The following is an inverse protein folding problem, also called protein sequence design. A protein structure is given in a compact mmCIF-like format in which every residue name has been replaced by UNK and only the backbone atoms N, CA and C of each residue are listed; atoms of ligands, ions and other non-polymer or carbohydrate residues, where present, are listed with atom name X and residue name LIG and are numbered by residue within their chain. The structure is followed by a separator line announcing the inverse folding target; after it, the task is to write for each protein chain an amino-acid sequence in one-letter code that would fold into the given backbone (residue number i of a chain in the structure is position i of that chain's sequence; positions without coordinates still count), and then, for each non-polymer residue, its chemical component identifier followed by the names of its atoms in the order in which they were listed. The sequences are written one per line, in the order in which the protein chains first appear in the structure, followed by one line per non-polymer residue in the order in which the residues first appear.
data_IF_020708540359
#
_entry.id   IF_020708540359
#
_cell.length_a   1.000
_cell.length_b   1.000
_cell.length_c   1.000
_cell.angle_alpha   90.00
_cell.angle_beta   90.00
_cell.angle_gamma   90.00
#
_symmetry.space_group_name_H-M   'P 1'
#
loop_
_entity.id
_entity.type
_entity.pdbx_description
1 polymer ?
#
# COMPACT_ATOMS: atom_id res chain seq x y z
N UNK A 1 -11.07 18.86 69.24
CA UNK A 1 -9.98 19.87 68.15
C UNK A 1 -8.94 18.95 68.44
N UNK A 2 -9.84 17.50 67.48
CA UNK A 2 -8.20 16.28 67.40
C UNK A 2 -8.39 15.50 66.41
N UNK A 3 -8.95 15.90 65.34
CA UNK A 3 -9.80 14.97 64.21
C UNK A 3 -9.07 15.33 62.73
N UNK A 4 -8.47 16.73 62.83
CA UNK A 4 -7.97 17.13 61.56
C UNK A 4 -6.91 16.78 60.78
N UNK A 5 -5.97 16.26 61.61
CA UNK A 5 -4.52 16.05 61.29
C UNK A 5 -3.81 14.66 60.88
N UNK A 6 -4.77 13.97 60.83
CA UNK A 6 -4.02 12.59 60.21
C UNK A 6 -4.53 12.34 58.92
N UNK A 7 -4.92 13.08 57.87
CA UNK A 7 -5.36 12.28 56.40
C UNK A 7 -4.15 12.75 55.52
N UNK A 8 -3.20 13.88 56.09
CA UNK A 8 -2.44 14.24 55.07
C UNK A 8 -1.17 13.71 54.71
N UNK A 9 -0.33 12.93 55.48
CA UNK A 9 0.85 12.36 55.88
C UNK A 9 0.78 10.80 54.98
N UNK A 10 -0.67 10.28 54.29
CA UNK A 10 -1.05 9.11 53.42
C UNK A 10 -0.57 9.44 52.09
N UNK A 11 -1.18 10.66 51.93
CA UNK A 11 -1.35 11.00 50.25
C UNK A 11 -0.20 10.91 49.68
N UNK A 12 1.31 12.09 50.51
CA UNK A 12 2.02 12.07 49.55
C UNK A 12 3.40 10.72 49.28
N UNK A 13 3.24 9.48 50.19
CA UNK A 13 3.72 8.76 50.23
C UNK A 13 3.52 7.73 48.63
N UNK A 14 1.75 8.31 48.35
CA UNK A 14 1.55 7.38 47.06
C UNK A 14 2.05 7.97 45.91
N UNK A 15 1.88 9.30 45.76
CA UNK A 15 2.32 10.20 44.36
C UNK A 15 3.38 9.95 44.08
N UNK A 16 4.49 9.73 45.20
CA UNK A 16 6.17 9.29 44.23
C UNK A 16 6.50 8.12 44.31
N UNK A 17 5.46 7.10 44.69
CA UNK A 17 5.28 5.69 43.91
C UNK A 17 5.16 5.38 42.50
N UNK A 18 4.05 6.29 42.46
CA UNK A 18 3.76 6.42 40.77
C UNK A 18 4.48 6.90 39.53
N UNK A 19 4.87 7.84 40.13
CA UNK A 19 6.21 8.95 39.01
C UNK A 19 7.63 7.93 38.83
N UNK A 20 7.90 7.07 39.77
CA UNK A 20 8.92 5.81 39.38
C UNK A 20 8.38 5.10 38.64
N UNK A 21 7.24 4.43 39.15
CA UNK A 21 6.86 3.48 37.78
C UNK A 21 6.75 3.96 36.32
N UNK A 22 6.65 5.08 35.79
CA UNK A 22 6.52 5.91 34.73
C UNK A 22 7.90 6.04 33.81
N UNK A 23 9.19 5.93 34.95
CA UNK A 23 9.92 6.27 34.09
C UNK A 23 11.07 5.66 33.33
N UNK A 24 10.82 4.24 34.12
CA UNK A 24 11.02 2.81 34.22
C UNK A 24 10.72 2.02 32.86
N UNK A 25 9.65 2.39 32.28
CA UNK A 25 8.81 1.89 31.30
C UNK A 25 9.71 2.37 29.74
N UNK A 26 9.90 3.93 30.02
CA UNK A 26 10.66 4.29 28.72
C UNK A 26 12.18 3.70 28.86
N UNK A 27 12.76 3.51 30.08
CA UNK A 27 14.02 2.74 29.65
C UNK A 27 14.37 1.59 29.56
N UNK A 28 13.19 0.88 29.94
CA UNK A 28 13.37 -0.35 29.74
C UNK A 28 12.94 -0.96 27.97
N UNK A 29 12.01 -0.37 27.49
CA UNK A 29 11.55 0.07 26.07
C UNK A 29 12.93 0.01 25.50
N UNK A 30 14.05 1.43 25.67
CA UNK A 30 15.20 1.37 24.83
C UNK A 30 16.12 -0.04 24.73
N UNK A 31 16.35 -0.02 26.48
CA UNK A 31 17.40 -1.41 26.34
C UNK A 31 16.71 -2.88 25.59
N UNK A 32 15.87 -3.18 25.81
CA UNK A 32 14.97 -4.32 25.24
C UNK A 32 14.95 -4.31 23.66
N UNK A 33 14.91 -2.84 23.01
CA UNK A 33 15.09 -2.44 21.73
C UNK A 33 16.37 -2.84 21.30
N UNK A 34 17.54 -2.12 21.92
CA UNK A 34 18.86 -2.41 22.39
C UNK A 34 19.45 -4.37 22.07
N UNK A 35 19.00 -4.85 22.98
CA UNK A 35 19.17 -6.10 22.62
C UNK A 35 18.19 -6.67 21.23
N UNK A 36 16.98 -6.68 21.17
CA UNK A 36 16.82 -6.87 19.81
C UNK A 36 17.55 -6.93 18.65
N UNK A 37 18.18 -5.53 18.57
CA UNK A 37 18.57 -4.74 17.76
C UNK A 37 20.10 -6.02 17.63
N UNK A 38 20.83 -5.71 18.71
CA UNK A 38 22.00 -7.17 18.49
C UNK A 38 21.92 -8.11 18.22
N UNK A 39 20.86 -9.13 18.46
CA UNK A 39 20.57 -10.54 17.90
C UNK A 39 20.12 -10.39 16.48
N UNK A 40 19.32 -8.92 15.97
CA UNK A 40 18.93 -9.36 14.62
C UNK A 40 19.96 -8.91 13.84
N UNK A 41 21.08 -8.70 14.53
CA UNK A 41 22.78 -8.12 13.54
C UNK A 41 23.46 -9.11 13.60
N UNK A 42 23.46 -10.21 15.08
CA UNK A 42 23.88 -11.60 14.60
C UNK A 42 23.84 -12.23 13.71
N UNK A 43 22.49 -12.47 13.98
CA UNK A 43 21.64 -13.53 12.77
C UNK A 43 21.55 -13.38 11.28
N UNK A 44 22.07 -11.44 10.98
CA UNK A 44 21.98 -10.86 10.04
C UNK A 44 23.60 -10.97 9.11
N UNK A 45 24.79 -10.99 10.39
CA UNK A 45 25.58 -10.91 9.47
C UNK A 45 26.31 -12.06 8.98
N UNK A 46 25.46 -13.50 10.14
CA UNK A 46 25.43 -14.90 10.25
C UNK A 46 25.02 -15.11 8.68
N UNK A 47 24.04 -14.76 7.91
CA UNK A 47 23.21 -14.83 7.22
C UNK A 47 24.15 -14.34 6.15
N UNK A 48 24.72 -13.10 6.40
CA UNK A 48 25.63 -12.45 5.59
C UNK A 48 26.67 -13.43 4.57
N UNK A 49 27.19 -14.01 5.81
CA UNK A 49 28.22 -15.00 6.00
C UNK A 49 28.56 -16.08 4.86
N UNK A 50 27.20 -16.90 4.96
CA UNK A 50 26.67 -17.98 4.39
C UNK A 50 26.12 -17.50 2.67
N UNK A 51 26.11 -16.23 2.63
CA UNK A 51 25.86 -15.71 1.08
C UNK A 51 24.45 -15.76 1.41
N UNK A 52 23.76 -15.36 2.11
CA UNK A 52 21.93 -15.45 1.71
C UNK A 52 21.90 -14.26 1.74
N UNK A 53 22.03 -13.46 0.92
CA UNK A 53 22.19 -11.76 0.85
C UNK A 53 20.64 -11.27 1.23
N UNK A 54 19.87 -11.94 1.02
CA UNK A 54 18.63 -11.38 0.79
C UNK A 54 17.93 -11.35 2.25
N UNK A 55 18.05 -12.13 3.09
CA UNK A 55 18.09 -12.71 4.28
C UNK A 55 19.09 -11.87 5.19
N UNK A 56 20.10 -11.72 4.99
CA UNK A 56 20.67 -11.16 5.85
C UNK A 56 20.78 -9.14 5.77
N UNK A 57 19.84 -8.76 4.40
CA UNK A 57 19.80 -7.47 4.31
C UNK A 57 18.45 -6.90 4.80
N UNK A 58 17.09 -8.04 5.10
CA UNK A 58 15.90 -7.97 5.80
C UNK A 58 16.47 -8.03 7.28
N UNK A 59 17.37 -8.63 7.96
CA UNK A 59 17.29 -8.87 9.55
C UNK A 59 18.24 -7.88 9.60
N UNK A 60 19.58 -7.44 9.02
CA UNK A 60 20.18 -6.14 9.23
C UNK A 60 18.87 -4.41 9.26
N UNK A 61 18.39 -4.44 8.36
CA UNK A 61 17.59 -3.33 8.25
C UNK A 61 16.82 -3.27 9.48
N UNK A 62 16.11 -4.47 10.01
CA UNK A 62 15.38 -4.52 11.00
C UNK A 62 16.31 -3.89 11.90
N UNK A 63 17.22 -4.30 12.26
CA UNK A 63 18.30 -4.39 13.20
C UNK A 63 18.77 -2.30 13.31
N UNK A 64 18.79 -1.98 12.57
CA UNK A 64 19.42 -0.70 12.15
C UNK A 64 17.96 0.30 12.61
N UNK A 65 16.99 -0.39 11.80
CA UNK A 65 15.47 0.65 12.63
C UNK A 65 15.28 0.62 14.09
N UNK A 66 15.53 -0.36 14.93
CA UNK A 66 15.83 -0.59 16.66
C UNK A 66 16.89 0.28 16.54
N UNK A 67 17.80 0.17 16.45
CA UNK A 67 19.62 1.03 17.20
C UNK A 67 20.06 1.05 15.92
N UNK A 68 20.17 2.56 15.36
CA UNK A 68 21.23 3.12 14.75
C UNK A 68 22.32 2.55 15.12
N UNK A 69 23.51 2.19 14.20
CA UNK A 69 24.63 1.45 14.13
C UNK A 69 25.56 1.06 13.13
N UNK A 70 26.85 1.81 12.82
CA UNK A 70 27.81 1.97 12.06
C UNK A 70 28.16 0.21 11.47
N UNK A 71 28.10 -0.26 12.36
CA UNK A 71 28.32 -2.01 11.90
C UNK A 71 27.14 -2.44 11.08
N UNK A 72 25.80 -2.39 11.20
CA UNK A 72 24.45 -2.49 10.57
C UNK A 72 24.67 -2.12 9.07
N UNK A 73 25.17 -0.74 9.19
CA UNK A 73 24.91 -0.26 7.42
C UNK A 73 26.03 -0.74 6.68
N UNK A 74 27.52 -0.98 7.28
CA UNK A 74 27.83 -1.40 6.07
C UNK A 74 27.58 -2.91 5.53
N UNK A 75 27.03 -3.88 6.82
CA UNK A 75 26.45 -5.09 6.14
C UNK A 75 25.32 -4.96 5.41
N UNK A 76 24.45 -3.96 5.53
CA UNK A 76 23.39 -3.44 4.79
C UNK A 76 24.28 -3.31 3.73
N UNK A 77 25.08 -2.32 3.24
CA UNK A 77 25.60 -1.95 1.97
C UNK A 77 26.31 -3.29 1.32
N UNK A 78 26.89 -4.39 2.08
CA UNK A 78 27.56 -4.84 1.39
C UNK A 78 26.51 -6.38 1.15
N UNK A 79 25.88 -6.28 1.87
CA UNK A 79 24.13 -7.04 1.08
C UNK A 79 23.74 -6.79 -0.19
N UNK A 80 23.48 -5.23 -0.23
CA UNK A 80 22.96 -4.64 -1.24
C UNK A 80 23.76 -4.53 -2.55
N UNK A 81 24.82 -4.79 -2.51
CA UNK A 81 26.03 -4.94 -3.69
C UNK A 81 25.90 -6.11 -4.13
N UNK A 82 26.23 -7.21 -3.11
CA UNK A 82 25.83 -8.65 -3.82
C UNK A 82 24.95 -8.89 -4.01
N UNK A 83 23.39 -8.12 -3.62
CA UNK A 83 22.41 -7.89 -4.61
C UNK A 83 22.22 -7.36 -6.07
N UNK A 84 23.29 -7.11 -6.77
CA UNK A 84 23.08 -6.05 -7.44
C UNK A 84 22.60 -4.32 -7.35
N UNK A 85 22.24 -4.33 -5.95
CA UNK A 85 21.79 -3.30 -5.60
C UNK A 85 22.95 -2.08 -5.57
N UNK A 86 23.41 -1.59 -6.57
CA UNK A 86 24.47 -0.84 -6.56
C UNK A 86 24.06 0.73 -6.05
N UNK A 87 23.76 1.10 -6.48
CA UNK A 87 22.63 2.24 -6.60
C UNK A 87 22.63 2.97 -4.85
N UNK A 88 21.37 1.75 -4.54
CA UNK A 88 21.07 1.26 -2.86
C UNK A 88 22.19 0.69 -2.30
N UNK A 89 23.08 0.26 -2.30
CA UNK A 89 24.38 0.07 -1.46
C UNK A 89 25.12 1.14 -1.62
N UNK A 90 25.48 1.86 -2.99
CA UNK A 90 26.49 3.06 -2.59
C UNK A 90 25.98 4.45 -1.90
N UNK A 91 24.27 4.47 -1.75
CA UNK A 91 23.65 5.62 -0.69
C UNK A 91 24.00 5.22 0.52
N UNK A 92 23.81 3.82 1.04
CA UNK A 92 24.03 3.51 2.40
C UNK A 92 25.43 3.83 3.24
N UNK A 93 26.52 2.94 1.85
CA UNK A 93 28.07 3.47 2.25
C UNK A 93 28.11 5.04 2.37
N UNK A 94 27.51 5.82 1.62
CA UNK A 94 27.18 7.45 1.90
C UNK A 94 26.87 7.93 3.21
N UNK A 95 25.52 6.94 3.71
CA UNK A 95 25.20 7.28 4.84
C UNK A 95 26.35 6.84 6.17
N UNK A 96 26.83 6.20 6.08
CA UNK A 96 27.99 5.51 6.82
C UNK A 96 29.11 5.90 7.05
N UNK A 97 29.40 6.76 5.75
CA UNK A 97 31.03 7.50 5.73
C UNK A 97 30.39 9.00 6.31
N UNK A 98 29.12 9.53 6.45
CA UNK A 98 28.65 10.70 7.05
C UNK A 98 28.34 10.35 8.90
N UNK A 99 28.54 9.26 9.55
CA UNK A 99 27.98 9.12 10.74
C UNK A 99 29.46 9.79 11.24
N UNK A 100 29.41 10.55 12.26
CA UNK A 100 29.99 11.51 13.56
C UNK A 100 30.24 10.45 14.18
N UNK A 101 31.67 10.30 14.63
CA UNK A 101 31.72 9.16 15.92
C UNK A 101 32.81 10.04 16.47
N UNK A 102 32.33 9.71 18.40
CA UNK A 102 33.38 10.65 19.02
C UNK A 102 34.58 9.62 19.60
N UNK A 103 34.98 10.72 19.93
CA UNK A 103 37.33 9.32 20.36
C UNK A 103 36.46 8.52 21.13
N UNK A 104 35.37 8.50 22.08
CA UNK A 104 35.03 7.02 22.75
C UNK A 104 34.62 5.98 22.12
N UNK A 105 34.18 6.22 20.61
CA UNK A 105 33.72 5.27 20.11
C UNK A 105 34.25 3.64 19.90
N UNK A 106 33.61 2.97 20.13
CA UNK A 106 34.22 1.45 19.89
C UNK A 106 34.62 1.38 18.44
N UNK A 107 36.15 0.61 18.41
CA UNK A 107 37.05 0.55 17.37
C UNK A 107 36.25 -0.13 15.83
N UNK A 108 35.43 -1.03 16.47
CA UNK A 108 34.73 -1.91 15.49
C UNK A 108 33.56 -0.78 14.48
N UNK A 109 33.44 0.75 15.19
CA UNK A 109 32.67 1.36 14.85
C UNK A 109 33.45 2.11 13.97
N UNK A 110 34.66 2.69 14.11
CA UNK A 110 35.64 3.30 13.42
C UNK A 110 36.00 2.66 12.10
N UNK A 111 36.16 1.45 12.36
CA UNK A 111 36.55 0.08 11.31
C UNK A 111 35.46 -0.04 10.09
N UNK A 112 34.29 0.49 10.08
CA UNK A 112 32.82 0.08 9.94
C UNK A 112 33.08 1.33 8.66
N UNK A 113 33.62 2.61 9.21
CA UNK A 113 33.19 3.88 8.87
C UNK A 113 34.39 4.00 7.80
N UNK A 114 35.94 3.37 7.78
CA UNK A 114 36.83 3.62 7.23
C UNK A 114 36.93 1.96 6.04
N UNK A 115 36.03 1.30 6.18
CA UNK A 115 35.81 -0.06 5.35
C UNK A 115 34.55 0.82 4.32
N UNK A 116 33.66 1.52 4.85
CA UNK A 116 32.82 1.89 4.16
C UNK A 116 33.19 3.16 3.26
N UNK A 117 33.91 3.89 3.55
CA UNK A 117 34.95 4.24 2.53
C UNK A 117 35.53 4.16 1.70
N UNK A 118 36.34 2.81 1.83
CA UNK A 118 37.10 2.64 0.82
C UNK A 118 36.15 1.66 -0.34
N UNK A 119 35.06 0.66 0.24
CA UNK A 119 34.29 0.29 -0.35
C UNK A 119 33.43 0.95 -1.24
N UNK A 120 33.02 1.95 -0.73
CA UNK A 120 32.11 3.19 -1.43
C UNK A 120 33.06 3.71 -2.69
N UNK A 121 34.17 3.77 -2.95
CA UNK A 121 34.92 3.97 -4.13
C UNK A 121 35.23 2.89 -4.95
N UNK A 122 35.15 1.99 -4.52
CA UNK A 122 35.35 0.14 -5.65
C UNK A 122 33.87 0.54 -5.93
N UNK A 123 32.40 0.70 -5.28
CA UNK A 123 31.65 0.43 -6.34
C UNK A 123 30.46 1.59 -6.89
N UNK A 124 30.98 3.31 -6.58
CA UNK A 124 31.09 4.34 -7.31
C UNK A 124 30.81 4.01 -8.67
N UNK A 125 32.16 3.36 -9.37
CA UNK A 125 32.36 3.17 -10.96
C UNK A 125 31.52 1.95 -11.91
N UNK A 126 30.87 1.25 -10.87
CA UNK A 126 30.52 -0.02 -11.42
C UNK A 126 29.04 0.37 -11.34
N UNK A 127 28.27 1.70 -10.74
CA UNK A 127 27.15 1.94 -10.77
C UNK A 127 26.72 2.60 -12.69
N UNK A 128 25.53 1.87 -13.13
CA UNK A 128 25.47 2.63 -14.54
C UNK A 128 24.85 3.42 -14.45
N UNK A 129 24.75 4.35 -15.88
CA UNK A 129 23.77 5.67 -15.98
C UNK A 129 23.05 5.64 -16.72
N UNK A 130 22.46 5.47 -16.76
CA UNK A 130 20.69 5.67 -17.84
C UNK A 130 20.09 6.80 -18.24
N UNK A 131 20.16 7.41 -19.09
CA UNK A 131 19.77 9.04 -19.75
C UNK A 131 18.27 8.33 -20.53
N UNK A 132 17.13 8.59 -20.08
CA UNK A 132 15.53 8.74 -21.01
C UNK A 132 15.59 10.16 -21.48
N UNK A 133 15.38 9.92 -22.80
CA UNK A 133 15.15 10.81 -24.08
C UNK A 133 13.62 10.71 -24.63
N UNK A 134 12.85 12.12 -23.77
CA UNK A 134 11.12 11.79 -24.50
C UNK A 134 11.12 12.38 -25.47
N UNK A 135 10.42 12.32 -26.86
CA UNK A 135 10.28 13.36 -27.88
C UNK A 135 8.53 13.38 -27.82
N UNK A 136 7.79 14.19 -28.52
CA UNK A 136 8.63 15.77 -27.63
C UNK A 136 8.74 15.77 -25.89
N UNK A 137 9.82 16.70 -25.77
CA UNK A 137 10.00 16.24 -24.29
C UNK A 137 9.12 17.72 -23.31
N UNK A 138 8.48 18.33 -24.01
CA UNK A 138 7.61 19.30 -23.20
C UNK A 138 6.22 18.85 -23.32
N UNK A 139 5.48 17.33 -23.44
CA UNK A 139 4.19 16.93 -23.16
C UNK A 139 4.19 17.02 -22.35
N UNK A 140 2.71 18.41 -22.33
CA UNK A 140 1.97 18.74 -21.08
C UNK A 140 1.55 17.15 -20.49
N UNK A 141 1.56 17.14 -18.76
CA UNK A 141 1.17 16.17 -18.46
C UNK A 141 1.83 14.54 -18.36
N UNK A 142 3.15 14.87 -18.86
CA UNK A 142 4.25 14.30 -19.13
C UNK A 142 3.97 12.92 -17.94
N UNK A 143 4.08 11.81 -17.95
CA UNK A 143 4.50 10.72 -16.82
C UNK A 143 5.41 10.10 -17.37
N UNK A 144 6.22 10.01 -16.17
CA UNK A 144 7.76 8.80 -16.61
C UNK A 144 7.71 7.79 -15.49
N UNK A 145 7.62 6.47 -16.12
CA UNK A 145 8.00 5.33 -14.92
C UNK A 145 8.98 4.43 -15.95
N UNK A 146 10.05 4.03 -14.77
CA UNK A 146 10.94 2.90 -14.94
C UNK A 146 10.79 1.49 -13.96
N UNK A 147 10.48 0.69 -14.26
CA UNK A 147 10.24 -0.69 -13.56
C UNK A 147 9.11 -0.92 -12.75
N UNK A 148 7.97 0.18 -13.47
CA UNK A 148 6.83 0.81 -12.64
C UNK A 148 6.94 1.43 -11.72
N UNK A 149 7.99 2.21 -11.80
CA UNK A 149 7.77 3.34 -10.67
C UNK A 149 7.81 4.73 -11.07
N UNK A 150 6.95 5.20 -11.15
CA UNK A 150 6.65 7.11 -11.28
C UNK A 150 8.55 7.64 -10.86
N UNK A 151 9.00 8.15 -12.22
CA UNK A 151 9.49 9.49 -12.39
C UNK A 151 9.27 10.60 -12.53
N UNK A 152 9.35 11.21 -12.10
CA UNK A 152 9.36 13.13 -12.32
C UNK A 152 9.68 13.71 -13.45
N UNK A 153 8.89 13.99 -14.52
CA UNK A 153 9.48 14.71 -15.83
C UNK A 153 10.50 15.11 -15.89
N UNK A 154 11.00 16.09 -14.88
CA UNK A 154 12.57 16.12 -14.32
C UNK A 154 13.30 15.42 -14.96
N UNK A 155 13.35 14.55 -14.78
CA UNK A 155 14.63 13.91 -15.17
C UNK A 155 14.77 13.71 -16.66
N UNK A 156 13.91 13.74 -17.65
CA UNK A 156 14.34 14.02 -18.80
C UNK A 156 15.44 14.45 -19.26
N UNK A 157 16.10 13.70 -19.86
CA UNK A 157 17.31 14.46 -20.78
C UNK A 157 18.78 14.16 -19.84
N UNK A 158 18.88 13.80 -18.54
CA UNK A 158 19.62 13.61 -17.72
C UNK A 158 19.93 12.22 -17.43
N UNK A 159 21.55 12.22 -16.90
CA UNK A 159 21.87 10.96 -16.64
C UNK A 159 21.56 10.32 -15.63
N UNK A 160 21.30 8.99 -15.28
CA UNK A 160 20.52 8.69 -13.68
C UNK A 160 21.15 7.59 -13.62
N UNK A 161 21.63 7.88 -12.39
CA UNK A 161 22.12 6.20 -11.74
C UNK A 161 21.62 5.06 -11.46
N UNK A 162 21.14 4.15 -12.14
CA UNK A 162 20.20 3.15 -12.32
C UNK A 162 21.48 1.29 -12.37
N UNK A 163 20.29 0.78 -11.38
CA UNK A 163 20.87 -0.46 -11.44
C UNK A 163 21.54 -1.44 -12.62
N UNK A 164 22.87 -1.99 -12.50
CA UNK A 164 22.38 -3.24 -13.45
C UNK A 164 21.14 -3.75 -13.69
N UNK A 165 21.32 -4.80 -15.10
CA UNK A 165 20.50 -5.76 -14.84
C UNK A 165 18.80 -5.09 -16.11
N UNK A 166 17.76 -5.80 -16.69
CA UNK A 166 16.86 -5.26 -17.56
C UNK A 166 16.10 -4.34 -17.25
N UNK A 167 15.80 -2.82 -17.72
CA UNK A 167 14.82 -1.92 -17.14
C UNK A 167 13.79 -1.80 -18.11
N UNK A 168 12.57 -2.14 -17.51
CA UNK A 168 11.50 -0.88 -18.56
C UNK A 168 11.47 0.08 -18.11
N UNK A 169 11.08 0.86 -19.17
CA UNK A 169 10.92 2.18 -19.39
C UNK A 169 9.41 2.51 -19.89
N UNK A 170 8.62 3.12 -19.38
CA UNK A 170 7.60 3.60 -20.56
C UNK A 170 6.96 5.63 -19.87
N UNK A 171 6.45 6.17 -21.06
CA UNK A 171 5.85 7.71 -21.37
C UNK A 171 4.73 7.61 -21.84
N UNK A 172 3.96 8.32 -20.86
CA UNK A 172 2.93 8.74 -21.12
C UNK A 172 1.89 10.23 -21.30
N UNK A 173 1.45 10.64 -21.55
CA UNK A 173 0.96 12.32 -22.02
C UNK A 173 -0.41 12.42 -22.15
N UNK A 174 -1.04 13.18 -22.02
CA UNK A 174 -2.27 13.31 -22.37
C UNK A 174 -2.83 13.74 -23.94
N UNK A 175 -3.40 13.36 -24.80
CA UNK A 175 -3.18 13.12 -26.12
C UNK A 175 -2.15 12.71 -26.95
N UNK A 176 -1.20 11.67 -26.38
CA UNK A 176 -0.52 10.84 -27.14
C UNK A 176 -0.82 9.18 -26.39
N UNK A 177 0.02 8.54 -27.25
CA UNK A 177 -0.29 7.16 -26.75
C UNK A 177 0.73 6.93 -26.28
N UNK A 178 0.70 5.92 -25.52
CA UNK A 178 2.22 5.39 -24.37
C UNK A 178 3.19 4.89 -25.27
N UNK A 179 4.48 5.56 -24.68
CA UNK A 179 5.46 4.36 -25.70
C UNK A 179 6.39 3.67 -24.63
N UNK A 180 6.36 2.86 -24.83
CA UNK A 180 7.62 1.62 -23.65
C UNK A 180 8.69 0.92 -24.82
N UNK A 181 9.68 0.88 -23.57
CA UNK A 181 11.23 0.51 -24.11
C UNK A 181 11.71 -0.24 -23.34
N UNK A 182 12.43 -1.08 -23.21
CA UNK A 182 13.62 -1.83 -22.58
C UNK A 182 14.87 -1.52 -23.01
N UNK A 183 15.91 -1.50 -22.10
CA UNK A 183 17.05 -1.77 -22.14
C UNK A 183 18.08 -2.60 -20.99
N UNK A 184 18.68 -3.15 -21.14
CA UNK A 184 19.76 -3.63 -20.11
C UNK A 184 21.22 -3.19 -19.88
N UNK A 185 21.55 -2.87 -18.75
CA UNK A 185 22.57 -2.02 -18.35
C UNK A 185 23.81 -2.81 -17.67
N UNK A 186 24.65 -3.34 -17.99
CA UNK A 186 26.31 -4.05 -17.42
C UNK A 186 26.45 -2.77 -16.17
N UNK A 187 27.51 -3.34 -15.72
CA UNK A 187 28.16 -2.48 -14.57
C UNK A 187 28.71 -1.65 -15.03
N UNK A 188 28.86 -0.16 -14.57
CA UNK A 188 29.41 0.87 -15.37
C UNK A 188 29.17 1.46 -16.61
N UNK A 189 27.85 0.95 -17.07
CA UNK A 189 27.19 0.96 -18.54
C UNK A 189 27.12 2.36 -18.57
N UNK A 190 27.40 3.19 -19.52
CA UNK A 190 25.86 4.61 -19.60
C UNK A 190 25.71 4.35 -21.02
N UNK A 191 24.36 4.30 -20.73
CA UNK A 191 23.05 4.33 -22.01
C UNK A 191 22.41 5.21 -21.89
N UNK A 192 21.80 5.51 -23.29
CA UNK A 192 20.48 5.92 -23.52
C UNK A 192 19.86 6.00 -24.25
N UNK A 193 18.30 5.96 -23.71
CA UNK A 193 17.04 5.63 -24.55
C UNK A 193 16.03 6.60 -24.89
N UNK A 194 15.54 6.95 -26.13
CA UNK A 194 14.91 7.47 -26.54
C UNK A 194 13.13 7.02 -26.72
N UNK A 195 12.01 7.70 -26.05
CA UNK A 195 10.84 7.13 -26.04
C UNK A 195 10.32 8.23 -27.28
N UNK A 196 9.52 8.07 -28.03
CA UNK A 196 8.43 9.01 -28.92
C UNK A 196 7.49 8.58 -28.29
N UNK A 197 6.78 10.15 -28.37
CA UNK A 197 5.28 9.71 -28.05
C UNK A 197 4.53 10.17 -29.48
N UNK A 198 3.64 9.33 -29.52
CA UNK A 198 2.41 9.25 -31.28
C UNK A 198 1.36 10.08 -30.76
N UNK A 199 0.81 11.30 -31.18
CA UNK A 199 -0.17 12.16 -31.04
C UNK A 199 -1.48 11.27 -31.62
N UNK A 200 -2.21 11.02 -30.85
CA UNK A 200 -3.15 9.75 -30.65
C UNK A 200 -4.46 10.88 -31.55
N UNK A 201 -5.33 9.63 -32.44
CA UNK A 201 -5.85 10.39 -33.51
C UNK A 201 -7.32 11.01 -33.03
N UNK A 202 -7.57 10.59 -32.05
CA UNK A 202 -9.05 10.68 -31.35
C UNK A 202 -8.58 11.46 -30.07
N UNK A 203 -9.03 13.11 -30.52
CA UNK A 203 -9.07 14.07 -29.43
C UNK A 203 -9.89 13.78 -28.28
N UNK A 204 -9.81 14.04 -27.19
CA UNK A 204 -10.86 14.42 -26.24
C UNK A 204 -11.02 13.44 -25.28
N UNK A 205 -10.64 13.31 -23.90
CA UNK A 205 -11.60 12.63 -22.70
C UNK A 205 -9.99 10.91 -22.60
N UNK A 206 -9.68 11.55 -21.50
CA UNK A 206 -8.95 9.74 -20.84
C UNK A 206 -9.89 9.25 -20.68
N UNK A 207 -10.19 7.97 -21.06
CA UNK A 207 -9.14 6.58 -19.63
C UNK A 207 -8.85 6.23 -20.45
N UNK A 208 -7.89 5.57 -19.31
CA UNK A 208 -6.61 4.46 -19.98
C UNK A 208 -7.14 3.26 -19.57
N UNK A 209 -6.36 2.12 -20.90
CA UNK A 209 -6.99 1.14 -20.32
C UNK A 209 -7.61 0.29 -21.54
N UNK A 210 -7.13 0.37 -22.89
CA UNK A 210 -8.05 -0.43 -24.17
C UNK A 210 -7.39 -0.71 -25.08
N UNK A 211 -6.54 -1.99 -25.64
CA UNK A 211 -6.03 -2.97 -26.98
C UNK A 211 -4.84 -3.87 -26.30
N UNK A 212 -5.16 -5.22 -26.63
CA UNK A 212 -5.18 -5.82 -27.83
C UNK A 212 -3.81 -5.00 -28.61
N UNK A 213 -2.96 -6.07 -29.33
CA UNK A 213 -2.50 -7.08 -29.80
C UNK A 213 -2.22 -6.64 -31.39
N UNK A 214 -1.30 -7.41 -31.92
CA UNK A 214 -0.63 -6.62 -33.06
C UNK A 214 0.50 -7.19 -33.47
N UNK A 215 1.21 -8.48 -33.69
CA UNK A 215 2.63 -8.21 -33.79
C UNK A 215 2.60 -8.47 -35.46
N UNK A 216 3.95 -8.76 -35.44
CA UNK A 216 4.01 -9.30 -37.60
C UNK A 216 4.54 -10.14 -37.74
N UNK A 217 4.08 -10.87 -38.36
CA UNK A 217 4.09 -11.91 -39.42
C UNK A 217 5.83 -11.72 -39.65
N UNK A 218 6.74 -12.93 -39.92
CA UNK A 218 7.46 -13.36 -41.31
C UNK A 218 7.47 -14.67 -41.25
N UNK A 219 7.24 -15.64 -42.44
CA UNK A 219 7.50 -16.55 -42.64
C UNK A 219 9.01 -16.75 -43.26
N UNK A 220 9.44 -17.94 -43.14
CA UNK A 220 10.63 -18.69 -43.73
C UNK A 220 11.68 -19.28 -43.22
N UNK A 221 12.18 -20.82 -42.98
CA UNK A 221 13.12 -21.20 -43.52
C UNK A 221 13.84 -22.22 -42.39
N UNK A 222 12.96 -23.14 -42.20
CA UNK A 222 14.01 -24.56 -42.23
C UNK A 222 14.39 -24.62 -41.16
N UNK A 223 14.79 -25.82 -39.67
CA UNK A 223 15.81 -26.35 -39.25
C UNK A 223 15.16 -26.55 -37.68
N UNK A 224 14.24 -28.12 -38.33
CA UNK A 224 14.13 -29.04 -37.12
C UNK A 224 15.45 -29.45 -36.03
N UNK A 225 15.41 -28.83 -34.95
CA UNK A 225 16.00 -29.08 -33.42
C UNK A 225 14.87 -28.49 -32.33
N UNK A 226 14.71 -29.62 -31.95
CA UNK A 226 13.91 -29.74 -30.60
C UNK A 226 14.19 -28.64 -29.25
N UNK A 227 14.06 -27.92 -29.21
CA UNK A 227 14.50 -27.21 -28.04
C UNK A 227 13.10 -27.23 -27.29
N UNK A 228 13.42 -28.24 -26.24
CA UNK A 228 12.65 -27.68 -24.76
C UNK A 228 12.34 -26.37 -24.32
N UNK A 229 10.92 -26.07 -24.24
CA UNK A 229 10.34 -25.13 -24.36
C UNK A 229 10.83 -24.67 -22.46
N UNK A 230 11.61 -23.56 -22.17
CA UNK A 230 12.45 -23.33 -20.79
C UNK A 230 10.99 -21.94 -20.51
N UNK A 231 10.36 -22.98 -19.66
CA UNK A 231 9.12 -22.63 -18.91
C UNK A 231 9.68 -21.43 -18.08
N UNK A 232 9.25 -20.07 -18.14
CA UNK A 232 9.76 -18.80 -17.88
C UNK A 232 9.04 -18.56 -15.99
N UNK A 233 9.90 -18.25 -15.40
CA UNK A 233 9.50 -18.60 -13.80
C UNK A 233 8.45 -17.49 -13.04
N UNK A 234 7.74 -16.48 -14.45
CA UNK A 234 7.21 -15.27 -13.66
C UNK A 234 5.77 -15.33 -14.92
N UNK A 235 4.81 -15.01 -14.16
CA UNK A 235 3.45 -14.62 -14.84
C UNK A 235 2.86 -13.46 -14.49
N UNK A 236 1.51 -12.93 -15.20
CA UNK A 236 0.75 -11.81 -14.78
C UNK A 236 -0.39 -12.14 -14.80
N UNK A 237 -1.16 -11.85 -13.92
CA UNK A 237 -2.66 -11.57 -13.70
C UNK A 237 -3.32 -10.27 -13.95
N UNK A 238 -4.41 -10.47 -14.59
CA UNK A 238 -5.66 -9.45 -14.37
C UNK A 238 -7.12 -9.63 -14.52
N UNK A 239 -7.19 -9.24 -13.12
CA UNK A 239 -9.01 -9.90 -12.99
C UNK A 239 -9.65 -9.12 -12.76
N UNK A 240 -11.03 -9.40 -12.60
CA UNK A 240 -12.29 -8.69 -11.87
C UNK A 240 -13.01 -9.62 -11.41
N UNK A 241 -13.74 -9.39 -10.41
CA UNK A 241 -14.61 -10.06 -9.60
C UNK A 241 -15.54 -9.06 -9.12
N UNK A 242 -16.92 -9.91 -9.33
CA UNK A 242 -17.83 -9.53 -8.67
C UNK A 242 -18.30 -10.42 -7.39
N UNK A 243 -19.35 -9.28 -6.48
CA UNK A 243 -19.80 -10.05 -5.71
C UNK A 243 -20.73 -9.60 -4.76
N UNK A 244 -20.86 -9.88 -4.03
CA UNK A 244 -22.17 -9.21 -2.85
C UNK A 244 -21.22 -8.80 -1.66
N UNK A 245 -21.49 -7.36 -0.76
CA UNK A 245 -20.99 -7.17 0.56
C UNK A 245 -21.87 -7.50 1.75
N UNK A 246 -21.66 -8.09 2.72
CA UNK A 246 -22.13 -8.19 3.95
C UNK A 246 -21.69 -7.86 5.44
N UNK A 247 -21.68 -6.68 5.43
CA UNK A 247 -21.18 -6.49 7.02
C UNK A 247 -21.94 -7.20 8.13
N UNK A 248 -20.71 -7.27 8.92
CA UNK A 248 -21.23 -8.30 10.36
C UNK A 248 -20.56 -8.01 11.19
N UNK A 249 -20.81 -7.81 12.60
CA UNK A 249 -20.00 -7.29 13.96
C UNK A 249 -20.71 -5.62 14.44
N UNK A 250 -19.50 -5.76 15.30
CA UNK A 250 -19.86 -4.49 15.88
C UNK A 250 -19.01 -3.31 15.54
N UNK A 251 -19.29 -2.11 15.65
CA UNK A 251 -19.02 -1.01 15.26
C UNK A 251 -18.02 -0.73 16.33
N UNK A 252 -18.44 -0.28 17.26
CA UNK A 252 -17.60 -0.06 18.51
C UNK A 252 -18.38 -0.78 19.66
N UNK A 253 -17.35 -0.27 20.83
CA UNK A 253 -17.87 -0.93 22.45
C UNK A 253 -18.57 0.70 22.41
N UNK A 254 -19.59 0.25 23.03
CA UNK A 254 -20.33 1.50 24.05
C UNK A 254 -20.22 0.95 25.45
N UNK A 255 -20.43 1.90 26.58
CA UNK A 255 -20.75 1.66 28.08
C UNK A 255 -22.44 1.72 27.97
N UNK A 256 -22.71 1.35 27.27
CA UNK A 256 -24.45 0.96 26.85
C UNK A 256 -24.85 0.26 26.04
N UNK A 257 -23.90 -0.65 25.62
CA UNK A 257 -24.02 -1.41 24.87
C UNK A 257 -23.54 -2.30 23.39
N UNK A 258 -23.32 -2.92 23.29
CA UNK A 258 -22.28 -3.00 21.44
C UNK A 258 -23.16 -2.39 20.39
N UNK A 259 -22.85 -1.60 19.39
CA UNK A 259 -23.21 -1.22 18.26
C UNK A 259 -23.02 -1.67 17.50
N UNK A 260 -23.62 -2.17 16.37
CA UNK A 260 -23.34 -3.25 15.66
C UNK A 260 -23.48 -2.42 14.16
N UNK A 261 -22.87 -2.91 13.42
CA UNK A 261 -21.95 -2.25 12.24
C UNK A 261 -23.41 -2.27 11.27
N UNK A 262 -24.71 -2.81 11.34
CA UNK A 262 -25.49 -3.07 10.32
C UNK A 262 -26.31 -1.59 10.68
N UNK A 263 -26.22 -1.19 11.74
CA UNK A 263 -26.49 0.36 12.05
C UNK A 263 -26.56 1.59 11.05
N UNK A 264 -25.34 0.77 10.31
CA UNK A 264 -24.73 2.05 9.39
C UNK A 264 -24.85 1.34 8.41
N UNK A 265 -24.37 0.20 8.26
CA UNK A 265 -23.79 0.08 7.02
C UNK A 265 -24.38 -0.96 6.34
N UNK A 266 -25.82 -1.11 5.54
CA UNK A 266 -26.59 -2.77 5.27
C UNK A 266 -25.48 -3.91 4.05
N UNK A 267 -25.92 -4.75 3.53
CA UNK A 267 -25.48 -5.18 2.21
C UNK A 267 -25.34 -4.33 1.03
N UNK A 268 -24.47 -5.34 0.22
CA UNK A 268 -24.73 -4.30 -1.10
C UNK A 268 -23.90 -5.53 -1.95
N UNK A 269 -23.17 -5.01 -2.91
CA UNK A 269 -22.28 -5.30 -4.15
C UNK A 269 -21.84 -4.35 -4.73
N UNK A 270 -20.66 -4.72 -5.76
CA UNK A 270 -19.75 -3.78 -6.39
C UNK A 270 -18.86 -4.69 -7.26
N UNK A 271 -17.92 -4.52 -7.69
CA UNK A 271 -16.83 -4.66 -8.49
C UNK A 271 -15.45 -4.23 -8.08
N UNK A 272 -14.48 -5.15 -7.88
CA UNK A 272 -13.06 -5.32 -7.50
C UNK A 272 -12.63 -5.62 -9.18
N UNK A 273 -11.43 -4.99 -9.18
CA UNK A 273 -10.58 -4.97 -10.20
C UNK A 273 -8.88 -5.40 -9.46
N UNK A 274 -8.53 -6.42 -9.97
CA UNK A 274 -6.98 -6.83 -9.17
C UNK A 274 -5.80 -6.87 -10.68
N UNK A 275 -4.58 -6.62 -10.51
CA UNK A 275 -3.59 -7.07 -11.16
C UNK A 275 -2.64 -7.25 -10.57
N UNK A 276 -1.68 -8.19 -11.35
CA UNK A 276 -0.39 -8.86 -10.39
C UNK A 276 0.59 -9.78 -10.68
N UNK A 277 1.40 -9.80 -10.46
CA UNK A 277 2.81 -11.08 -10.58
C UNK A 277 2.92 -12.28 -10.07
N UNK A 278 2.41 -13.38 -10.67
CA UNK A 278 2.77 -14.68 -10.27
C UNK A 278 4.33 -15.35 -10.81
N UNK A 279 4.44 -15.82 -9.43
CA UNK A 279 6.00 -16.37 -9.50
C UNK A 279 5.78 -17.56 -8.51
N UNK A 280 6.68 -18.53 -8.70
CA UNK A 280 7.24 -19.74 -7.85
C UNK A 280 6.25 -20.47 -8.33
N UNK A 281 5.36 -20.76 -9.15
CA UNK A 281 4.01 -21.63 -9.59
C UNK A 281 3.17 -21.82 -9.03
N UNK A 282 3.17 -20.72 -7.29
CA UNK A 282 1.97 -21.06 -6.69
C UNK A 282 1.73 -19.83 -5.83
N UNK A 283 2.25 -18.65 -5.93
CA UNK A 283 2.18 -17.20 -5.63
C UNK A 283 1.66 -16.17 -6.40
N UNK A 284 1.02 -15.24 -6.05
CA UNK A 284 0.59 -14.23 -7.03
C UNK A 284 0.90 -12.64 -5.57
N UNK A 285 1.50 -11.88 -6.25
CA UNK A 285 1.81 -10.62 -5.57
C UNK A 285 0.51 -9.75 -6.17
N UNK A 286 -0.29 -9.10 -5.66
CA UNK A 286 -1.49 -8.10 -6.22
C UNK A 286 -1.77 -6.95 -6.02
N UNK A 287 -1.93 -5.74 -6.90
CA UNK A 287 -2.75 -4.46 -6.08
C UNK A 287 -4.28 -5.32 -6.59
N UNK A 288 -5.46 -4.35 -5.93
CA UNK A 288 -6.89 -4.35 -6.51
C UNK A 288 -7.30 -2.95 -5.54
N UNK A 289 -8.46 -2.84 -6.33
CA UNK A 289 -8.71 -1.74 -6.34
C UNK A 289 -10.73 -1.91 -6.31
N UNK A 290 -11.36 -2.17 -5.31
CA UNK A 290 -13.21 -2.15 -5.58
C UNK A 290 -13.87 -1.23 -5.07
N UNK A 291 -14.93 -0.73 -5.85
CA UNK A 291 -15.97 0.52 -4.97
C UNK A 291 -16.93 -0.61 -5.17
N UNK A 292 -17.90 -0.49 -3.73
CA UNK A 292 -19.20 -1.08 -3.50
C UNK A 292 -20.23 -0.26 -3.15
N UNK A 293 -21.48 -0.22 -3.73
CA UNK A 293 -22.67 0.10 -3.17
C UNK A 293 -23.72 -0.80 -2.42
N UNK A 294 -23.81 -0.05 -0.84
CA UNK A 294 -23.88 -0.83 0.17
C UNK A 294 -25.38 0.03 0.84
N UNK A 295 -26.60 -0.90 1.63
CA UNK A 295 -27.22 -0.21 1.77
C UNK A 295 -27.28 0.48 3.14
N UNK A 296 -27.46 2.15 3.34
CA UNK A 296 -27.45 2.79 4.51
C UNK A 296 -28.14 2.23 5.66
N UNK A 297 -27.49 2.45 6.45
CA UNK A 297 -28.15 2.10 7.91
C UNK A 297 -28.87 3.19 8.79
N UNK A 298 -29.79 2.60 9.48
CA UNK A 298 -30.69 3.52 10.70
C UNK A 298 -30.37 4.69 10.98
N UNK A 299 -29.20 4.36 11.20
CA UNK A 299 -28.48 5.51 12.06
C UNK A 299 -28.30 6.99 11.08
N UNK A 300 -28.21 6.70 9.83
CA UNK A 300 -28.27 7.86 8.92
C UNK A 300 -29.74 8.50 8.75
N UNK A 301 -31.02 7.94 9.34
CA UNK A 301 -32.20 8.17 9.20
C UNK A 301 -32.38 9.71 9.81
N UNK A 302 -31.41 9.72 10.55
CA UNK A 302 -31.29 11.07 11.35
C UNK A 302 -30.52 11.67 10.54
N UNK A 303 -30.97 13.22 10.58
CA UNK A 303 -29.79 14.44 10.52
C UNK A 303 -28.52 14.31 11.99
N UNK A 304 -27.83 13.97 11.68
CA UNK A 304 -26.27 13.96 12.95
C UNK A 304 -26.29 15.29 13.01
N UNK A 305 -26.66 16.56 12.54
CA UNK A 305 -27.12 17.91 13.23
C UNK A 305 -28.40 17.60 14.10
N UNK A 306 -28.14 17.49 15.36
CA UNK A 306 -29.79 17.42 16.48
C UNK A 306 -30.96 18.96 16.03
N UNK A 307 -30.03 19.94 14.99
CA UNK A 307 -31.04 21.00 14.70
C UNK A 307 -31.79 21.50 14.25
N UNK A 308 -32.02 20.15 13.08
CA UNK A 308 -32.93 19.84 11.72
C UNK A 308 -34.00 18.94 12.43
N UNK A 309 -34.83 19.25 13.51
CA UNK A 309 -35.64 18.50 14.00
C UNK A 309 -37.02 19.04 13.85
N UNK A 310 -37.26 19.41 12.20
CA UNK A 310 -38.24 19.95 11.22
C UNK A 310 -38.86 18.87 10.58
N UNK A 311 -39.64 19.04 10.01
CA UNK A 311 -40.62 18.62 8.53
C UNK A 311 -39.25 18.35 7.70
N UNK A 312 -38.30 17.20 7.74
CA UNK A 312 -36.94 16.94 6.79
C UNK A 312 -36.81 16.15 5.90
N UNK A 313 -36.69 15.67 5.40
CA UNK A 313 -36.37 14.34 4.10
C UNK A 313 -34.87 14.28 3.85
N UNK A 314 -34.79 12.81 4.57
CA UNK A 314 -33.31 12.68 4.15
C UNK A 314 -33.48 11.13 3.87
N UNK A 315 -32.36 11.64 2.48
CA UNK A 315 -31.55 10.42 1.43
C UNK A 315 -30.46 10.01 1.70
N UNK A 316 -30.10 9.00 1.95
CA UNK A 316 -28.45 8.38 2.08
C UNK A 316 -28.43 7.52 1.04
N UNK A 317 -26.94 7.36 0.59
CA UNK A 317 -25.82 6.87 -0.17
C UNK A 317 -25.12 6.70 0.54
N UNK A 318 -24.74 5.10 0.70
CA UNK A 318 -23.33 4.67 0.83
C UNK A 318 -22.79 3.66 -0.20
N UNK A 319 -21.42 4.20 0.13
CA UNK A 319 -20.09 3.57 -1.13
C UNK A 319 -19.36 2.88 -0.33
N UNK A 320 -18.67 1.66 -0.67
CA UNK A 320 -17.62 1.15 0.17
C UNK A 320 -16.23 1.41 -0.84
N UNK A 321 -15.29 2.28 -0.61
CA UNK A 321 -14.24 1.98 -1.93
C UNK A 321 -13.23 1.44 -0.91
N UNK A 322 -12.07 0.28 -1.55
CA UNK A 322 -11.48 -0.64 -1.17
C UNK A 322 -10.33 -0.66 -1.89
N UNK A 323 -9.07 -0.36 -1.57
CA UNK A 323 -7.42 -0.78 -2.40
C UNK A 323 -6.96 -1.20 -1.53
N UNK A 324 -5.72 -1.85 -1.85
CA UNK A 324 -4.50 -2.84 -1.12
C UNK A 324 -3.85 -3.53 -2.36
N UNK A 325 -2.60 -4.05 -1.13
CA UNK A 325 -1.60 -4.86 -2.17
C UNK A 325 -1.87 -6.23 -1.33
N UNK A 326 -1.93 -7.14 -2.25
CA UNK A 326 -2.02 -8.75 -1.34
C UNK A 326 -0.74 -9.73 -2.09
N UNK A 327 -1.09 -10.98 -1.22
CA UNK A 327 -0.01 -12.08 -1.81
C UNK A 327 -1.06 -13.01 -1.57
N UNK A 328 -1.56 -13.84 -2.78
CA UNK A 328 -2.27 -15.24 -3.35
C UNK A 328 -1.11 -15.91 -2.84
N UNK A 329 -1.72 -17.35 -2.37
CA UNK A 329 -0.93 -19.08 -2.46
C UNK A 329 -1.79 -19.54 -3.26
N UNK A 330 -1.56 -20.54 -3.94
CA UNK A 330 -3.00 -21.29 -4.75
C UNK A 330 -2.39 -22.26 -5.53
N UNK A 331 -3.06 -23.26 -6.33
CA UNK A 331 -3.11 -24.30 -7.13
C UNK A 331 -2.06 -23.41 -8.66
N UNK A 332 -1.49 -24.15 -9.33
CA UNK A 332 -0.54 -24.03 -10.36
C UNK A 332 -1.75 -23.57 -11.38
N UNK A 333 -0.88 -22.78 -12.20
CA UNK A 333 -1.87 -22.18 -13.37
C UNK A 333 -2.39 -23.35 -14.49
N UNK A 334 -3.32 -23.24 -14.67
CA UNK A 334 -4.02 -23.96 -15.85
C UNK A 334 -4.91 -25.66 -14.56
N UNK A 335 -4.69 -25.86 -13.42
CA UNK A 335 -4.63 -26.76 -12.87
C UNK A 335 -5.90 -26.32 -11.90
N UNK A 336 -6.92 -27.15 -11.54
CA UNK A 336 -8.48 -26.91 -10.67
C UNK A 336 -7.92 -27.08 -9.33
N UNK A 337 -8.23 -26.31 -8.51
CA UNK A 337 -7.22 -26.12 -7.14
C UNK A 337 -8.56 -25.28 -6.47
N UNK A 338 -7.59 -25.12 -4.73
CA UNK A 338 -8.04 -23.80 -3.68
C UNK A 338 -7.10 -22.74 -3.97
N UNK A 339 -6.90 -21.37 -3.74
CA UNK A 339 -6.16 -20.48 -3.20
C UNK A 339 -6.78 -19.98 -1.47
N UNK A 340 -5.24 -19.64 -1.23
CA UNK A 340 -5.99 -18.26 -0.51
C UNK A 340 -4.95 -17.16 -0.37
N UNK A 341 -5.69 -16.04 -0.01
CA UNK A 341 -5.53 -14.68 0.08
C UNK A 341 -5.71 -13.83 1.16
N UNK A 342 -3.98 -13.13 1.38
CA UNK A 342 -4.01 -12.18 2.36
C UNK A 342 -3.56 -11.22 2.03
N UNK A 343 -4.54 -9.82 2.10
CA UNK A 343 -4.37 -8.21 1.43
C UNK A 343 -4.62 -7.65 3.11
N UNK A 344 -3.41 -6.39 2.11
CA UNK A 344 -3.23 -4.98 3.41
C UNK A 344 -4.35 -4.07 2.94
N UNK A 345 -5.23 -3.27 3.37
CA UNK A 345 -5.81 -2.33 3.09
C UNK A 345 -4.96 -0.66 3.06
N UNK A 346 -4.69 -0.43 2.16
CA UNK A 346 -4.43 1.24 2.81
C UNK A 346 -5.68 1.80 1.68
N UNK A 347 -6.27 2.10 1.52
CA UNK A 347 -7.84 2.32 1.37
C UNK A 347 -8.93 1.27 1.74
N UNK A 348 -9.45 2.07 2.74
CA UNK A 348 -11.19 1.21 3.23
C UNK A 348 -12.02 2.12 3.45
N UNK A 349 -13.00 3.01 2.89
CA UNK A 349 -13.48 4.21 3.27
C UNK A 349 -15.08 3.83 3.08
N UNK A 350 -15.63 3.88 3.73
CA UNK A 350 -17.18 4.13 3.92
C UNK A 350 -17.27 5.15 3.81
N UNK A 351 -17.95 6.47 2.64
CA UNK A 351 -18.48 7.12 2.35
C UNK A 351 -20.17 7.37 2.11
N UNK A 352 -21.05 7.97 3.02
CA UNK A 352 -22.39 8.03 2.98
C UNK A 352 -22.58 9.24 2.53
N UNK A 353 -23.17 10.01 1.36
CA UNK A 353 -23.72 10.94 0.90
C UNK A 353 -25.36 11.31 1.61
N UNK A 354 -25.57 12.71 2.23
CA UNK A 354 -26.72 12.48 2.74
C UNK A 354 -27.04 13.63 2.32
N UNK A 355 -28.44 13.49 1.77
CA UNK A 355 -28.99 14.67 1.07
C UNK A 355 -30.05 14.99 1.68
N UNK A 356 -30.47 16.29 2.20
CA UNK A 356 -31.39 16.94 3.40
C UNK A 356 -32.10 17.38 2.55
N UNK A 357 -33.42 17.97 2.38
CA UNK A 357 -34.46 19.05 2.34
C UNK A 357 -35.57 18.46 2.77
N UNK A 358 -35.90 20.48 3.44
CA UNK A 358 -37.50 20.47 4.03
C UNK A 358 -36.96 21.86 4.68
N UNK A 359 -37.57 22.29 6.01
CA UNK A 359 -37.83 23.34 6.85
C UNK A 359 -37.54 23.29 7.89
N UNK A 360 -36.13 24.11 8.06
CA UNK A 360 -36.29 24.06 9.63
C UNK A 360 -36.09 25.47 10.55
N UNK A 361 -35.70 25.62 12.07
CA UNK A 361 -36.26 26.51 12.51
C UNK A 361 -35.52 27.80 12.07
N UNK A 362 -35.75 29.22 11.38
CA UNK A 362 -34.89 30.01 10.68
C UNK A 362 -34.18 30.75 12.68
N UNK A 363 -32.62 30.60 12.88
CA UNK A 363 -31.92 31.24 13.73
C UNK A 363 -31.78 32.60 13.95
N UNK A 364 -32.35 33.26 13.17
CA UNK A 364 -32.27 34.57 13.11
C UNK A 364 -33.92 35.35 13.08
N UNK A 365 -34.57 34.74 13.30
CA UNK A 365 -36.16 35.12 13.76
C UNK A 365 -36.93 34.25 14.74
N UNK A 366 -37.43 35.35 15.28
CA UNK A 366 -38.32 34.30 16.23
C UNK A 366 -39.15 33.29 16.05
N UNK A 367 -39.32 32.05 16.94
CA UNK A 367 -40.45 31.23 16.55
C UNK A 367 -41.69 31.91 16.31
N UNK A 368 -42.56 30.76 15.18
CA UNK A 368 -42.30 29.81 14.68
C UNK A 368 -41.28 30.20 12.94
N UNK A 369 -41.39 31.07 12.91
CA UNK A 369 -40.28 30.73 11.77
C UNK A 369 -39.34 30.12 10.80
N UNK A 370 -39.19 29.81 9.93
CA UNK A 370 -38.56 28.36 9.24
C UNK A 370 -37.93 29.02 8.07
N UNK A 371 -36.89 27.99 7.72
CA UNK A 371 -36.00 29.01 6.33
C UNK A 371 -35.77 27.26 5.58
N UNK A 372 -35.80 27.34 4.57
CA UNK A 372 -35.92 25.69 3.82
C UNK A 372 -34.49 25.67 3.42
N UNK A 373 -33.94 24.54 3.49
CA UNK A 373 -32.52 23.47 3.04
C UNK A 373 -32.64 22.76 2.62
N UNK A 374 -31.55 22.77 1.20
CA UNK A 374 -31.55 21.74 0.29
C UNK A 374 -29.72 21.81 0.30
N UNK A 375 -29.43 20.63 0.95
CA UNK A 375 -27.93 20.74 0.88
C UNK A 375 -27.41 19.02 0.95
N UNK A 376 -26.15 18.95 0.68
CA UNK A 376 -25.45 17.27 0.33
C UNK A 376 -24.23 17.45 1.19
N UNK A 377 -23.94 16.59 1.75
CA UNK A 377 -22.46 15.89 2.58
C UNK A 377 -22.49 14.80 2.66
N UNK A 378 -21.26 14.30 2.35
CA UNK A 378 -20.45 13.35 2.71
C UNK A 378 -19.68 13.11 4.04
N UNK A 379 -20.45 12.08 4.12
CA UNK A 379 -20.23 11.78 5.57
C UNK A 379 -18.60 10.26 6.15
N UNK A 380 -17.46 10.85 5.53
CA UNK A 380 -16.31 9.57 5.33
C UNK A 380 -16.24 8.82 6.57
N UNK A 381 -16.19 7.44 6.84
CA UNK A 381 -15.47 7.04 7.47
C UNK A 381 -14.33 6.33 7.22
N UNK A 382 -13.04 5.93 7.55
CA UNK A 382 -11.86 5.75 7.08
C UNK A 382 -11.73 4.59 8.49
N UNK A 383 -10.87 3.84 7.62
CA UNK A 383 -10.60 2.67 8.23
C UNK A 383 -9.18 1.92 7.55
N UNK A 384 -8.26 1.20 8.48
CA UNK A 384 -7.12 0.18 8.22
C UNK A 384 -8.04 -1.12 8.59
N UNK A 385 -7.43 -2.16 7.34
CA UNK A 385 -8.01 -3.64 7.66
C UNK A 385 -6.72 -4.61 7.09
N UNK A 386 -7.40 -5.45 7.24
CA UNK A 386 -6.51 -6.74 6.82
C UNK A 386 -7.44 -7.64 5.82
N UNK A 387 -7.39 -7.98 5.04
CA UNK A 387 -8.25 -9.15 4.25
C UNK A 387 -7.65 -10.51 4.02
N UNK A 388 -8.52 -11.01 4.40
CA UNK A 388 -7.95 -12.76 4.59
C UNK A 388 -9.20 -13.53 3.81
N UNK A 389 -8.98 -14.16 3.25
CA UNK A 389 -9.98 -15.42 2.02
C UNK A 389 -9.23 -16.64 1.83
N UNK A 390 -10.02 -16.91 0.06
CA UNK A 390 -9.54 -18.17 -0.59
C UNK A 390 -10.94 -17.98 -1.22
N UNK A 391 -10.74 -18.94 -2.19
CA UNK A 391 -11.80 -19.92 -3.15
C UNK A 391 -10.78 -20.66 -4.00
N UNK A 392 -11.32 -20.82 -5.31
CA UNK A 392 -11.03 -22.23 -6.17
C UNK A 392 -10.38 -21.16 -7.61
N UNK A 393 -9.64 -22.27 -8.09
CA UNK A 393 -9.27 -21.50 -9.54
C UNK A 393 -9.86 -22.37 -10.08
N UNK A 394 -10.75 -22.12 -11.09
CA UNK A 394 -11.19 -23.46 -12.27
C UNK A 394 -10.65 -22.56 -13.43
N UNK A 395 -10.05 -23.51 -14.41
CA UNK A 395 -9.39 -23.34 -15.84
C UNK A 395 -10.48 -23.16 -16.71
N UNK A 396 -10.74 -22.40 -17.13
CA UNK A 396 -11.94 -21.54 -18.80
C UNK A 396 -10.98 -22.43 -19.73
N UNK A 397 -9.38 -21.97 -19.64
CA UNK A 397 -8.81 -21.93 -21.08
C UNK A 397 -7.30 -22.01 -20.44
N UNK A 398 -6.26 -21.72 -21.01
CA UNK A 398 -4.87 -21.84 -20.79
C UNK A 398 -4.52 -20.20 -20.53
N UNK A 399 -5.40 -18.98 -20.78
CA UNK A 399 -5.37 -17.93 -20.22
C UNK A 399 -6.26 -17.47 -19.25
N UNK A 400 -7.43 -17.64 -19.10
CA UNK A 400 -8.66 -17.41 -18.24
C UNK A 400 -8.79 -18.22 -17.19
N UNK A 401 -9.68 -18.53 -16.17
CA UNK A 401 -9.92 -19.14 -15.17
C UNK A 401 -10.98 -18.09 -14.60
N UNK A 402 -11.99 -19.10 -13.74
CA UNK A 402 -13.40 -18.72 -13.31
C UNK A 402 -12.99 -18.86 -11.68
N UNK A 403 -12.95 -17.56 -10.88
CA UNK A 403 -12.32 -17.69 -9.45
C UNK A 403 -13.73 -17.57 -8.29
N UNK A 404 -14.64 -18.26 -7.78
CA UNK A 404 -15.34 -18.42 -6.91
C UNK A 404 -14.65 -18.10 -5.27
N UNK A 405 -15.28 -17.37 -4.52
CA UNK A 405 -14.77 -16.73 -3.76
C UNK A 405 -15.06 -16.21 -2.69
N UNK A 406 -14.35 -16.28 -0.92
CA UNK A 406 -15.11 -15.23 -0.27
C UNK A 406 -13.96 -14.78 1.12
N UNK A 407 -13.93 -13.75 0.89
CA UNK A 407 -12.68 -12.72 1.56
C UNK A 407 -13.47 -11.98 2.65
N UNK A 408 -13.17 -12.36 3.83
CA UNK A 408 -13.55 -11.33 5.00
C UNK A 408 -12.32 -10.07 4.97
N UNK A 409 -12.92 -9.16 5.17
CA UNK A 409 -12.18 -7.86 5.88
C UNK A 409 -12.41 -7.39 7.04
N UNK A 410 -11.02 -7.66 8.08
CA UNK A 410 -11.17 -6.75 9.58
C UNK A 410 -10.67 -5.66 9.68
N UNK A 411 -11.45 -5.05 9.77
CA UNK A 411 -11.25 -3.03 9.86
C UNK A 411 -11.68 -2.65 11.28
N UNK A 412 -10.69 -1.70 11.22
CA UNK A 412 -10.98 -0.50 12.81
C UNK A 412 -11.55 0.53 12.08
N UNK A 413 -12.11 1.38 12.30
CA UNK A 413 -12.51 3.03 12.09
C UNK A 413 -11.53 3.71 12.83
N UNK A 414 -10.82 4.70 12.23
CA UNK A 414 -9.79 5.13 12.58
C UNK A 414 -10.11 6.81 12.82
N UNK A 415 -11.49 7.38 11.90
CA UNK A 415 -11.38 8.44 12.07
C UNK A 415 -12.86 8.38 10.61
N UNK A 416 -13.82 10.18 11.30
CA UNK A 416 -15.07 10.09 10.90
C UNK A 416 -14.82 11.25 10.54
N UNK A 417 -15.42 11.62 9.14
CA UNK A 417 -15.16 13.25 8.68
C UNK A 417 -16.61 13.32 8.70
N UNK A 418 -17.62 14.44 9.14
CA UNK A 418 -19.20 15.17 9.05
C UNK A 418 -18.52 16.50 8.79
N UNK A 419 -18.57 16.60 7.00
CA UNK A 419 -18.21 17.83 6.42
C UNK A 419 -19.66 19.04 6.90
N UNK A 420 -19.58 20.34 6.98
CA UNK A 420 -20.91 21.12 6.70
C UNK A 420 -21.62 20.91 5.62
N UNK A 421 -22.76 21.43 6.28
CA UNK A 421 -24.21 20.92 5.29
C UNK A 421 -25.02 22.29 5.66
N UNK A 422 -24.71 23.61 4.73
CA UNK A 422 -24.98 24.75 5.23
C UNK A 422 -24.67 25.37 6.76
N UNK A 423 -25.34 26.22 7.54
CA UNK A 423 -24.87 26.68 8.91
C UNK A 423 -24.23 25.36 9.68
N UNK A 424 -24.37 24.15 9.13
CA UNK A 424 -23.93 22.93 10.00
C UNK A 424 -22.64 22.92 9.87
N UNK A 425 -21.90 22.91 11.71
CA UNK A 425 -20.45 22.49 11.37
C UNK A 425 -19.70 21.63 10.75
N UNK A 426 -18.47 21.78 9.98
CA UNK A 426 -17.55 20.50 10.15
C UNK A 426 -17.65 19.76 11.50
N UNK A 427 -17.36 18.50 11.45
CA UNK A 427 -16.78 17.47 12.94
C UNK A 427 -16.79 16.96 12.54
N UNK A 428 -15.36 16.95 11.82
CA UNK A 428 -13.96 15.59 12.16
C UNK A 428 -13.67 15.44 13.38
N UNK A 429 -13.38 13.99 13.74
CA UNK A 429 -13.37 13.36 14.97
C UNK A 429 -12.37 12.28 14.48
N UNK A 430 -11.43 12.38 15.10
CA UNK A 430 -10.52 11.17 14.97
C UNK A 430 -11.01 10.07 16.37
N UNK A 431 -10.87 8.98 15.99
CA UNK A 431 -11.08 7.99 17.02
C UNK A 431 -10.13 7.17 18.27
N UNK A 432 -9.55 8.02 19.28
CA UNK A 432 -9.23 7.26 20.07
C UNK A 432 -8.98 5.69 20.10
N UNK A 433 -7.51 5.71 20.35
CA UNK A 433 -7.40 4.24 20.17
C UNK A 433 -7.82 3.63 21.19
N UNK A 434 -8.47 3.28 22.53
CA UNK A 434 -9.44 2.78 23.56
C UNK A 434 -10.90 2.78 23.29
N UNK A 435 -11.54 3.52 22.27
CA UNK A 435 -12.63 3.78 21.76
C UNK A 435 -12.92 2.63 20.27
N UNK A 436 -11.83 1.97 19.59
CA UNK A 436 -11.76 1.62 18.48
C UNK A 436 -12.37 0.22 18.51
N UNK A 437 -13.40 0.00 17.94
CA UNK A 437 -13.40 -1.95 17.54
C UNK A 437 -13.51 -2.46 16.01
N UNK A 438 -12.98 -3.23 16.29
CA UNK A 438 -12.98 -4.65 15.02
C UNK A 438 -14.40 -5.12 14.42
N UNK A 439 -14.40 -4.72 13.15
CA UNK A 439 -15.41 -4.80 12.46
C UNK A 439 -15.16 -5.57 11.28
N UNK A 440 -16.40 -6.38 10.56
CA UNK A 440 -16.07 -7.74 9.51
C UNK A 440 -16.78 -7.10 8.27
N UNK A 441 -16.16 -7.48 7.02
CA UNK A 441 -17.12 -6.91 6.13
C UNK A 441 -17.23 -8.29 5.16
N UNK A 442 -17.63 -9.35 4.88
CA UNK A 442 -18.09 -10.40 4.15
C UNK A 442 -17.83 -9.92 2.65
N UNK A 443 -17.21 -10.51 2.01
CA UNK A 443 -17.19 -10.08 0.46
C UNK A 443 -17.33 -11.63 -0.24
N UNK A 444 -18.26 -12.21 -1.01
CA UNK A 444 -18.74 -13.58 -1.62
C UNK A 444 -19.18 -13.01 -2.98
N UNK A 445 -18.39 -13.78 -4.17
CA UNK A 445 -18.77 -13.39 -5.29
C UNK A 445 -17.87 -14.71 -6.30
N UNK A 446 -17.47 -14.06 -7.55
CA UNK A 446 -16.61 -14.54 -8.25
C UNK A 446 -15.97 -13.69 -9.10
N UNK A 447 -14.84 -13.97 -9.37
CA UNK A 447 -13.87 -13.68 -10.46
C UNK A 447 -14.13 -13.96 -11.70
N UNK A 448 -13.53 -13.50 -12.63
CA UNK A 448 -12.29 -13.91 -13.84
C UNK A 448 -10.93 -13.54 -14.05
N UNK A 449 -10.22 -14.18 -13.86
CA UNK A 449 -8.37 -13.62 -14.27
C UNK A 449 -8.13 -14.24 -15.50
N UNK A 450 -7.79 -13.62 -16.28
CA UNK A 450 -6.43 -13.20 -17.25
C UNK A 450 -5.48 -13.37 -17.08
N UNK A 451 -4.87 -14.48 -17.29
CA UNK A 451 -3.64 -15.27 -17.14
C UNK A 451 -2.64 -14.75 -18.48
N UNK A 452 -1.39 -14.24 -17.87
CA UNK A 452 -0.38 -13.95 -19.50
C UNK A 452 0.84 -14.14 -18.67
N UNK A 453 1.67 -14.59 -19.88
CA UNK A 453 3.14 -14.92 -19.28
C UNK A 453 3.62 -16.27 -19.79
N UNK A 454 5.31 -16.20 -19.82
CA UNK A 454 5.94 -17.50 -20.61
C UNK A 454 5.56 -18.93 -19.36
N UNK A 455 5.40 -18.60 -18.07
CA UNK A 455 4.17 -19.63 -17.18
C UNK A 455 3.13 -20.31 -17.33
N UNK A 456 2.55 -20.07 -18.23
CA UNK A 456 1.84 -20.59 -18.79
C UNK A 456 2.40 -22.07 -19.89
N UNK A 457 2.11 -23.11 -19.18
CA UNK A 457 2.61 -24.58 -20.13
C UNK A 457 2.04 -24.30 -21.84
N UNK A 458 2.92 -24.81 -22.35
CA UNK A 458 2.92 -25.40 -23.72
C UNK A 458 2.22 -26.84 -23.67
N UNK A 459 1.77 -26.84 -24.87
CA UNK A 459 1.09 -28.15 -25.18
C UNK A 459 1.88 -29.38 -25.48
#
# INVERSE_FOLDING_TARGET
MSMLFESASRAAGRIALVVLLLAATSSAQSAADKATARQLATDGVELYRKGQFQDALDKLQRAEKLYDAPVHLIYIARAQVKLGQLVEGAETYRRLVRTELDSSAPEVFQQAVADGRKELKEVEPRIPALRIDVEPADAEGLTLSLDGKDLSAAVVGVDRPTNPGAHKISAQAPGYSQAEDSVTLGEGDKKAIKLTLEKSADGGAGPGGGATGGGPKDEGGGGAGSKAEQKGKFGFVLGARLGGIVPTGNLAKDTTGDIPITDYYGGGGGLELRGGVRFLDYFTAHLFGGGYGVKSGSAFDQPLHQTAAGNTQIESQTVLAQAGVGLQAGTPVGQFGGFGELDFLFLNNFTTTQRISGDIPDPTKPAPATVAIDCSADIVAKSNGVRLGGGMNIPLSRQFQLTPLVMGTLATVTEVSVPACGPLRDNTKKIGKDNRAAHLTLFIGAGIDWLLGPDIPSK
#
